data_IF_024217143157
#
_entry.id   IF_024217143157
#
_cell.length_a   1.000
_cell.length_b   1.000
_cell.length_c   1.000
_cell.angle_alpha   90.00
_cell.angle_beta   90.00
_cell.angle_gamma   90.00
#
_symmetry.space_group_name_H-M   'P 1'
#
loop_
_entity.id
_entity.type
_entity.pdbx_description
1 polymer ?
#
# COMPACT_ATOMS: atom_id res chain seq x y z
N UNK A 1 -6.99 23.73 -7.52
CA UNK A 1 -6.02 22.54 -8.82
C UNK A 1 -6.84 22.00 -9.48
N UNK A 2 -6.70 21.98 -10.25
CA UNK A 2 -7.28 20.82 -11.91
C UNK A 2 -8.24 19.96 -10.82
N UNK A 3 -9.20 20.00 -11.38
CA UNK A 3 -10.16 18.41 -10.59
C UNK A 3 -9.76 17.62 -11.07
N UNK A 4 -8.03 16.77 -11.61
CA UNK A 4 -8.12 15.76 -12.48
C UNK A 4 -8.84 15.63 -13.30
N UNK A 5 -8.05 14.55 -14.59
CA UNK A 5 -9.00 14.10 -15.79
C UNK A 5 -10.08 13.33 -15.84
N UNK A 6 -9.92 12.06 -15.16
CA UNK A 6 -11.05 10.95 -15.16
C UNK A 6 -10.33 9.86 -14.25
N UNK A 7 -10.75 8.44 -14.31
CA UNK A 7 -10.23 7.64 -14.01
C UNK A 7 -9.01 6.99 -15.10
N UNK A 8 -7.62 6.79 -14.75
CA UNK A 8 -6.44 6.88 -16.11
C UNK A 8 -6.06 5.49 -16.26
N UNK A 9 -6.52 4.02 -16.40
CA UNK A 9 -6.23 3.09 -16.80
C UNK A 9 -5.33 2.93 -17.67
N UNK A 10 -4.82 3.99 -18.05
CA UNK A 10 -3.54 4.37 -18.36
C UNK A 10 -1.51 4.56 -18.42
N UNK A 11 -0.86 4.18 -18.77
CA UNK A 11 0.41 4.64 -18.58
C UNK A 11 0.61 5.73 -19.12
N UNK A 12 -0.12 6.35 -20.02
CA UNK A 12 -0.27 7.80 -20.00
C UNK A 12 -1.12 8.56 -19.18
N UNK A 13 -0.62 9.68 -18.77
CA UNK A 13 -1.83 10.48 -17.97
C UNK A 13 -2.97 11.47 -18.82
N UNK A 14 -3.79 11.75 -18.40
CA UNK A 14 -5.07 12.03 -19.68
C UNK A 14 -4.43 13.81 -19.52
N UNK A 15 -4.42 14.31 -20.46
CA UNK A 15 -4.42 15.85 -20.79
C UNK A 15 -5.53 16.57 -21.04
N UNK A 16 -5.91 17.82 -21.38
CA UNK A 16 -6.39 18.66 -21.77
C UNK A 16 -7.91 19.65 -20.63
N UNK A 17 -8.88 19.46 -20.53
CA UNK A 17 -9.44 20.06 -19.50
C UNK A 17 -9.78 19.63 -18.59
N UNK A 18 -9.43 20.19 -16.89
CA UNK A 18 -9.35 19.26 -15.92
C UNK A 18 -11.05 19.54 -15.70
N UNK A 19 -11.22 18.79 -14.84
CA UNK A 19 -12.96 18.25 -14.50
C UNK A 19 -13.14 19.64 -13.70
N UNK A 20 -14.50 20.23 -13.61
CA UNK A 20 -14.77 21.28 -12.98
C UNK A 20 -16.25 20.91 -11.96
N UNK A 21 -16.83 22.00 -12.20
CA UNK A 21 -18.44 21.74 -11.35
C UNK A 21 -19.58 21.78 -12.27
N UNK A 22 -20.76 20.90 -12.11
CA UNK A 22 -21.84 20.89 -13.20
C UNK A 22 -22.58 22.11 -12.64
N UNK A 23 -23.72 22.67 -13.40
CA UNK A 23 -25.06 23.42 -12.56
C UNK A 23 -25.85 22.44 -12.42
N UNK A 24 -26.34 21.49 -13.24
CA UNK A 24 -27.63 20.67 -13.44
C UNK A 24 -27.13 18.94 -12.90
N UNK A 25 -27.96 18.57 -12.21
CA UNK A 25 -27.62 17.42 -11.89
C UNK A 25 -29.11 16.29 -12.85
N UNK A 26 -28.38 14.81 -12.94
CA UNK A 26 -29.18 14.34 -13.37
C UNK A 26 -30.73 13.84 -12.75
N UNK A 27 -31.49 13.58 -13.54
CA UNK A 27 -32.54 12.98 -13.15
C UNK A 27 -32.90 12.33 -11.77
N UNK A 28 -32.10 11.15 -11.87
CA UNK A 28 -32.15 10.25 -11.26
C UNK A 28 -31.73 10.39 -9.43
N UNK A 29 -30.38 11.09 -9.76
CA UNK A 29 -30.04 11.83 -8.57
C UNK A 29 -30.86 12.20 -7.63
N UNK A 30 -31.47 13.09 -8.10
CA UNK A 30 -32.82 13.64 -7.45
C UNK A 30 -33.87 12.93 -6.61
N UNK A 31 -33.32 11.95 -6.53
CA UNK A 31 -34.23 10.81 -5.69
C UNK A 31 -33.73 10.88 -4.46
N UNK A 32 -31.82 11.57 -4.16
CA UNK A 32 -31.46 11.11 -2.74
C UNK A 32 -31.32 13.38 -2.25
N UNK A 33 -30.92 13.61 -1.25
CA UNK A 33 -30.36 14.72 -0.71
C UNK A 33 -29.60 15.38 -1.98
N UNK A 34 -30.07 16.92 -2.32
CA UNK A 34 -29.58 17.62 -3.08
C UNK A 34 -29.08 19.48 -2.48
N UNK A 35 -27.97 19.50 -2.30
CA UNK A 35 -27.29 20.72 -1.52
C UNK A 35 -27.19 21.87 -2.44
N UNK A 36 -27.75 23.18 -2.19
CA UNK A 36 -27.70 23.77 -2.84
C UNK A 36 -26.55 24.31 -3.47
N UNK A 37 -26.33 24.42 -4.70
CA UNK A 37 -24.96 24.94 -5.62
C UNK A 37 -24.44 25.21 -5.73
N UNK A 38 -24.09 26.63 -4.69
CA UNK A 38 -22.84 27.52 -4.53
C UNK A 38 -22.72 28.02 -6.17
N UNK A 39 -21.20 27.68 -6.13
CA UNK A 39 -21.12 28.18 -7.77
C UNK A 39 -21.03 26.44 -8.89
N UNK A 40 -21.17 25.72 -8.00
CA UNK A 40 -21.36 24.15 -9.21
C UNK A 40 -21.37 22.65 -8.06
N UNK A 41 -21.73 21.87 -8.80
CA UNK A 41 -21.17 20.52 -7.64
C UNK A 41 -20.28 19.97 -8.44
N UNK A 42 -19.55 19.44 -7.44
CA UNK A 42 -17.94 18.62 -7.75
C UNK A 42 -18.69 17.64 -8.68
N UNK A 43 -17.55 17.59 -10.25
CA UNK A 43 -17.56 16.14 -10.14
C UNK A 43 -16.52 14.99 -9.96
N UNK A 44 -17.34 13.75 -9.60
CA UNK A 44 -16.48 12.64 -9.04
C UNK A 44 -15.25 12.62 -10.53
N UNK A 45 -14.57 11.24 -10.19
CA UNK A 45 -13.93 10.97 -11.65
C UNK A 45 -14.31 10.05 -12.88
N UNK A 46 -15.29 9.69 -12.59
CA UNK A 46 -16.17 9.08 -13.86
C UNK A 46 -17.08 10.55 -13.99
N UNK A 47 -16.85 11.11 -14.08
CA UNK A 47 -18.29 12.93 -14.40
C UNK A 47 -19.27 12.86 -14.00
N UNK A 48 -19.53 11.79 -13.06
CA UNK A 48 -21.09 11.89 -11.88
C UNK A 48 -20.90 12.87 -11.44
N UNK A 49 -21.82 14.49 -11.35
CA UNK A 49 -22.07 15.14 -9.79
C UNK A 49 -22.44 14.48 -8.66
N UNK A 50 -21.39 14.79 -7.74
CA UNK A 50 -21.50 15.05 -5.95
C UNK A 50 -22.45 16.19 -5.79
N UNK A 51 -23.87 15.34 -5.42
CA UNK A 51 -24.99 16.65 -4.94
C UNK A 51 -24.97 16.84 -3.54
N UNK A 52 -23.67 16.61 -3.17
CA UNK A 52 -23.39 17.25 -1.64
C UNK A 52 -22.38 17.86 -1.63
N UNK A 53 -21.66 18.29 -2.60
CA UNK A 53 -20.09 18.75 -2.64
C UNK A 53 -20.25 19.59 -3.66
N UNK A 54 -19.82 21.27 -3.04
CA UNK A 54 -20.03 22.13 -3.57
C UNK A 54 -18.69 23.18 -3.74
N UNK A 55 -17.99 23.79 -5.04
CA UNK A 55 -17.53 24.79 -5.06
C UNK A 55 -18.04 26.27 -4.16
N UNK A 56 -17.31 26.92 -3.57
CA UNK A 56 -17.30 27.85 -2.89
C UNK A 56 -15.69 28.57 -3.19
N UNK A 57 -15.46 30.26 -3.83
CA UNK A 57 -14.47 30.49 -4.16
C UNK A 57 -13.55 29.53 -4.30
N UNK A 58 -12.03 29.74 -3.79
CA UNK A 58 -11.28 28.46 -3.45
C UNK A 58 -11.76 27.53 -2.28
N UNK A 59 -12.57 27.07 -2.08
CA UNK A 59 -12.85 26.05 -1.10
C UNK A 59 -13.71 25.16 -1.60
N UNK A 60 -13.79 23.72 -1.33
CA UNK A 60 -15.11 22.96 -1.36
C UNK A 60 -15.69 22.42 -0.26
N UNK A 61 -16.74 22.27 -0.36
CA UNK A 61 -18.03 22.44 0.85
C UNK A 61 -18.25 21.38 0.45
N UNK A 62 -18.17 20.08 2.12
CA UNK A 62 -19.34 18.94 1.62
C UNK A 62 -20.10 18.95 2.89
N UNK A 63 -20.79 19.17 2.27
CA UNK A 63 -22.52 18.79 3.02
C UNK A 63 -22.59 17.33 3.55
N UNK A 64 -22.52 17.25 4.92
CA UNK A 64 -22.86 16.13 5.53
C UNK A 64 -24.18 15.45 5.95
N UNK A 65 -24.92 14.35 6.29
CA UNK A 65 -26.13 13.89 6.37
C UNK A 65 -25.90 14.08 7.86
N UNK A 66 -25.26 14.61 8.77
CA UNK A 66 -25.31 14.97 10.01
C UNK A 66 -25.79 16.67 10.24
N UNK A 67 -26.03 17.08 8.62
CA UNK A 67 -26.36 18.16 8.66
C UNK A 67 -24.86 19.30 9.01
N UNK A 68 -24.14 18.62 9.17
CA UNK A 68 -22.85 19.69 9.39
C UNK A 68 -21.86 20.22 8.35
N UNK A 69 -21.05 21.06 7.59
CA UNK A 69 -20.76 21.59 6.71
C UNK A 69 -19.01 21.43 6.65
N UNK A 70 -18.30 20.84 5.73
CA UNK A 70 -16.96 20.55 5.95
C UNK A 70 -16.00 21.35 4.93
N UNK A 71 -15.43 22.81 5.29
CA UNK A 71 -14.55 23.50 4.44
C UNK A 71 -13.55 22.57 4.32
N UNK A 72 -12.84 22.09 2.83
CA UNK A 72 -11.64 21.91 2.39
C UNK A 72 -10.80 22.42 1.77
N UNK A 73 -9.70 23.20 1.99
CA UNK A 73 -8.57 24.10 1.89
C UNK A 73 -8.52 23.16 0.72
N UNK A 74 -8.00 23.83 -0.42
CA UNK A 74 -6.93 22.88 -1.25
C UNK A 74 -5.34 23.24 -1.18
N UNK A 75 -4.50 22.23 -1.58
CA UNK A 75 -3.46 22.33 -1.04
C UNK A 75 -2.44 23.00 -1.83
N UNK A 76 -2.77 23.90 -2.90
CA UNK A 76 -2.03 24.96 -3.47
C UNK A 76 -2.30 26.18 -2.66
N UNK A 77 -3.72 26.19 -2.24
CA UNK A 77 -4.02 27.49 -1.28
C UNK A 77 -2.98 27.21 0.26
N UNK A 78 -3.01 26.11 0.56
CA UNK A 78 -2.17 25.99 1.65
C UNK A 78 -0.48 25.91 1.63
N UNK A 79 -0.66 25.73 0.25
CA UNK A 79 1.50 26.21 -0.11
C UNK A 79 1.41 27.87 -0.12
N UNK A 80 0.46 28.29 -0.53
CA UNK A 80 0.45 30.03 -0.64
C UNK A 80 0.68 30.59 0.53
N UNK A 81 -0.25 30.27 1.57
CA UNK A 81 -0.73 30.22 2.93
C UNK A 81 0.11 29.88 3.84
N UNK A 82 1.20 29.39 3.41
CA UNK A 82 2.92 28.88 3.71
C UNK A 82 1.83 28.02 5.10
N UNK A 83 0.38 27.09 5.30
CA UNK A 83 0.29 26.29 6.19
C UNK A 83 0.89 25.00 6.23
N UNK A 84 1.38 24.47 4.68
CA UNK A 84 1.71 23.17 4.83
C UNK A 84 3.06 22.64 6.22
N UNK A 85 2.84 21.43 6.49
CA UNK A 85 4.13 21.34 7.48
C UNK A 85 5.24 20.78 6.48
N UNK A 86 6.38 21.09 7.19
CA UNK A 86 7.64 20.65 6.25
C UNK A 86 8.14 19.17 5.77
N UNK A 87 6.96 18.16 6.04
CA UNK A 87 7.53 16.99 5.81
C UNK A 87 6.10 16.68 4.76
N UNK A 88 5.55 17.29 4.33
CA UNK A 88 4.29 17.74 3.20
C UNK A 88 4.65 18.60 2.31
N UNK A 89 5.46 19.97 2.37
CA UNK A 89 6.20 20.33 1.50
C UNK A 89 7.29 19.30 0.68
N UNK A 90 8.27 18.90 1.69
CA UNK A 90 8.94 17.99 1.08
C UNK A 90 8.63 16.59 0.35
N UNK A 91 7.24 15.74 0.50
CA UNK A 91 6.57 15.15 0.17
C UNK A 91 5.80 15.33 -1.14
N UNK A 92 5.31 16.23 -0.79
CA UNK A 92 4.58 16.76 -2.31
C UNK A 92 4.56 18.03 -3.44
N UNK A 93 5.64 18.96 -2.35
CA UNK A 93 6.75 19.77 -3.23
C UNK A 93 7.84 19.49 -4.09
N UNK A 94 8.86 18.88 -3.41
CA UNK A 94 10.38 18.78 -4.00
C UNK A 94 10.30 17.38 -4.44
N UNK A 95 9.83 16.35 -3.80
CA UNK A 95 9.86 15.00 -4.60
C UNK A 95 8.72 14.93 -5.58
N UNK A 96 8.85 14.95 -7.05
CA UNK A 96 7.90 15.11 -7.98
C UNK A 96 7.22 13.65 -7.89
N UNK A 97 8.19 12.51 -8.01
CA UNK A 97 8.14 11.50 -8.18
C UNK A 97 6.85 11.00 -6.92
N UNK A 98 6.41 11.61 -5.71
CA UNK A 98 5.73 11.37 -5.35
C UNK A 98 4.02 12.13 -5.82
N UNK A 99 4.14 13.43 -6.15
CA UNK A 99 3.01 13.58 -6.50
C UNK A 99 2.52 12.86 -7.68
N UNK A 100 3.29 12.20 -8.60
CA UNK A 100 2.99 12.34 -10.01
C UNK A 100 2.59 10.78 -10.07
N UNK A 101 3.56 9.95 -9.31
CA UNK A 101 3.13 8.00 -9.57
C UNK A 101 2.38 7.80 -7.88
N UNK A 102 2.45 8.66 -6.84
CA UNK A 102 1.37 8.62 -5.78
C UNK A 102 0.05 8.50 -5.90
N UNK A 103 -0.80 7.59 -5.18
CA UNK A 103 -2.17 8.11 -4.98
C UNK A 103 -2.30 8.73 -3.49
N UNK A 104 -3.02 9.68 -3.13
CA UNK A 104 -3.29 10.78 -1.66
C UNK A 104 -3.43 9.71 -0.74
N UNK A 105 -3.94 8.87 -1.01
CA UNK A 105 -4.75 7.48 -0.17
C UNK A 105 -3.06 6.92 0.56
N UNK A 106 -2.25 6.81 -0.40
CA UNK A 106 -0.77 5.80 -0.30
C UNK A 106 -0.32 6.82 1.02
N UNK A 107 -0.41 7.73 1.40
CA UNK A 107 0.37 8.76 2.10
C UNK A 107 -0.60 8.62 3.23
N UNK A 108 -1.82 8.56 3.22
CA UNK A 108 -3.17 9.39 3.86
C UNK A 108 -3.45 8.12 4.52
N UNK A 109 -3.60 6.74 4.24
CA UNK A 109 -4.44 5.90 4.84
C UNK A 109 -3.38 5.42 5.88
N UNK A 110 -3.32 5.55 7.38
CA UNK A 110 -2.49 5.39 8.33
C UNK A 110 -2.02 4.01 8.36
N UNK A 111 -3.87 2.92 8.15
CA UNK A 111 -3.39 1.39 8.64
C UNK A 111 -4.70 1.14 7.82
N UNK A 112 -4.67 -0.12 7.48
CA UNK A 112 -6.03 -1.10 7.12
C UNK A 112 -6.06 -2.70 7.40
N UNK A 113 -7.19 -2.74 7.78
CA UNK A 113 -7.53 -4.16 8.28
C UNK A 113 -6.87 -5.16 6.89
N UNK A 114 -5.81 -6.59 7.47
CA UNK A 114 -5.03 -7.27 6.43
C UNK A 114 -5.85 -8.42 6.62
N UNK A 115 -6.49 -9.20 6.36
CA UNK A 115 -6.93 -10.89 6.89
C UNK A 115 -6.32 -11.75 5.82
N UNK A 116 -4.88 -12.10 6.61
CA UNK A 116 -3.73 -13.04 5.79
C UNK A 116 -4.33 -14.56 5.91
N UNK A 117 -4.55 -15.28 4.65
CA UNK A 117 -4.98 -16.53 4.26
C UNK A 117 -6.31 -17.32 5.16
N UNK A 118 -7.47 -17.21 4.03
CA UNK A 118 -8.54 -17.90 4.24
C UNK A 118 -8.80 -18.99 4.02
N UNK A 119 -9.29 -19.91 5.16
CA UNK A 119 -8.96 -21.26 4.82
C UNK A 119 -10.38 -21.46 4.90
N UNK A 120 -10.89 -22.07 3.75
CA UNK A 120 -12.51 -22.55 3.26
C UNK A 120 -12.92 -24.32 3.39
N UNK A 121 -13.62 -24.38 4.41
CA UNK A 121 -14.09 -25.86 4.21
C UNK A 121 -15.47 -26.45 3.76
N UNK A 122 -15.55 -26.70 2.51
CA UNK A 122 -16.37 -27.89 2.68
C UNK A 122 -17.21 -29.07 3.02
N UNK A 123 -17.87 -28.88 3.61
CA UNK A 123 -18.12 -30.99 4.45
C UNK A 123 -19.52 -31.03 4.21
N UNK A 124 -19.31 -32.18 3.14
CA UNK A 124 -20.35 -32.79 2.86
C UNK A 124 -21.31 -33.78 3.72
N UNK A 125 -20.13 -34.25 4.80
CA UNK A 125 -20.14 -35.22 5.53
C UNK A 125 -21.33 -35.45 6.74
N UNK A 126 -22.32 -36.51 7.11
CA UNK A 126 -23.37 -36.61 8.09
C UNK A 126 -24.56 -35.66 7.32
N UNK A 127 -24.29 -35.28 6.47
CA UNK A 127 -25.83 -34.42 5.79
C UNK A 127 -25.56 -33.57 6.28
N UNK A 128 -24.44 -32.57 6.13
CA UNK A 128 -24.45 -31.27 6.17
C UNK A 128 -24.54 -30.49 5.45
N UNK A 129 -25.65 -29.54 5.85
CA UNK A 129 -25.92 -28.71 4.64
C UNK A 129 -25.38 -27.27 4.96
N UNK A 130 -25.58 -26.35 4.04
CA UNK A 130 -25.44 -24.59 4.06
C UNK A 130 -26.68 -24.40 4.02
N UNK A 131 -26.65 -22.56 3.94
CA UNK A 131 -27.64 -21.76 2.92
C UNK A 131 -27.44 -21.41 1.64
N UNK A 132 -27.83 -21.86 0.64
CA UNK A 132 -27.71 -21.00 -0.86
C UNK A 132 -28.76 -19.46 -0.89
N UNK A 133 -27.27 -18.26 -0.29
CA UNK A 133 -27.60 -17.06 0.10
C UNK A 133 -28.04 -16.64 -1.52
N UNK A 134 -28.10 -16.90 -2.93
CA UNK A 134 -27.91 -16.61 -4.00
C UNK A 134 -29.49 -17.15 -4.36
N UNK A 135 -29.97 -18.32 -4.53
CA UNK A 135 -31.09 -18.70 -4.70
C UNK A 135 -32.53 -17.69 -3.88
N UNK A 136 -31.46 -17.51 -2.41
CA UNK A 136 -32.77 -17.16 -1.68
C UNK A 136 -32.76 -15.71 -2.10
N UNK A 137 -31.52 -14.64 -2.77
CA UNK A 137 -31.79 -14.06 -2.65
C UNK A 137 -32.82 -13.29 -4.02
N UNK A 138 -32.41 -14.12 -4.76
CA UNK A 138 -32.93 -14.18 -6.49
C UNK A 138 -34.66 -14.48 -6.35
N UNK A 139 -35.42 -15.24 -4.64
CA UNK A 139 -37.02 -15.44 -4.62
C UNK A 139 -37.38 -13.94 -4.04
N UNK A 140 -37.63 -13.26 -5.18
CA UNK A 140 -38.17 -12.24 -4.36
C UNK A 140 -39.69 -11.97 -4.52
N UNK A 141 -40.53 -11.51 -3.82
CA UNK A 141 -42.28 -11.55 -3.75
C UNK A 141 -42.54 -10.29 -4.66
N UNK A 142 -43.80 -10.01 -4.40
CA UNK A 142 -44.24 -8.73 -5.11
C UNK A 142 -44.14 -7.49 -4.47
N UNK A 143 -43.15 -7.76 -3.41
CA UNK A 143 -42.84 -6.67 -2.71
C UNK A 143 -41.43 -6.12 -2.34
N UNK A 144 -41.05 -7.09 -2.80
CA UNK A 144 -38.87 -6.88 -2.86
C UNK A 144 -38.56 -7.60 -1.86
N UNK A 145 -39.46 -8.67 -1.01
CA UNK A 145 -38.93 -9.04 0.12
C UNK A 145 -38.54 -10.09 -0.79
N UNK A 146 -37.40 -10.73 -0.12
CA UNK A 146 -36.24 -11.79 -0.35
C UNK A 146 -36.41 -12.99 0.28
N UNK A 147 -36.16 -13.86 -0.63
CA UNK A 147 -36.64 -15.17 0.31
C UNK A 147 -35.92 -15.33 1.55
N UNK A 148 -35.08 -15.31 1.41
CA UNK A 148 -33.82 -15.74 2.74
C UNK A 148 -34.52 -14.30 3.51
N UNK A 149 -35.38 -13.27 3.67
CA UNK A 149 -36.22 -13.22 4.97
C UNK A 149 -37.42 -13.47 5.33
N UNK A 150 -37.72 -14.91 4.27
CA UNK A 150 -39.09 -15.46 4.81
C UNK A 150 -38.37 -16.38 5.26
N UNK A 151 -37.90 -17.62 5.04
CA UNK A 151 -37.77 -18.80 5.49
C UNK A 151 -35.88 -19.44 4.59
N UNK A 152 -35.22 -19.17 5.36
CA UNK A 152 -33.36 -19.66 4.73
C UNK A 152 -33.66 -21.01 4.81
N UNK A 153 -34.41 -22.02 5.62
CA UNK A 153 -34.32 -23.65 5.49
C UNK A 153 -35.11 -23.76 4.03
N UNK A 154 -35.49 -23.31 3.37
CA UNK A 154 -36.37 -23.55 2.02
C UNK A 154 -34.83 -23.16 0.90
N UNK A 155 -33.96 -22.63 1.22
CA UNK A 155 -32.64 -23.07 0.39
C UNK A 155 -31.89 -23.43 0.57
N UNK A 156 -31.71 -24.84 1.50
CA UNK A 156 -30.38 -25.62 1.93
C UNK A 156 -29.90 -26.32 1.16
N UNK A 157 -28.98 -26.29 0.86
CA UNK A 157 -27.90 -27.49 -0.06
C UNK A 157 -27.07 -28.08 0.49
N UNK A 158 -26.70 -29.29 0.15
CA UNK A 158 -25.70 -30.21 0.67
C UNK A 158 -24.17 -29.20 0.67
N UNK A 159 -23.90 -29.95 1.96
CA UNK A 159 -21.69 -29.32 2.26
C UNK A 159 -21.99 -27.87 3.07
N UNK A 160 -21.56 -28.08 4.21
CA UNK A 160 -21.78 -26.89 4.87
C UNK A 160 -20.24 -26.49 4.85
N UNK A 161 -20.32 -24.67 4.64
CA UNK A 161 -19.21 -23.76 4.55
C UNK A 161 -18.57 -23.40 5.80
N UNK A 162 -17.65 -23.53 6.17
CA UNK A 162 -17.12 -22.77 7.17
C UNK A 162 -15.35 -21.97 6.42
N UNK A 163 -15.39 -21.26 7.62
CA UNK A 163 -14.24 -20.44 6.82
C UNK A 163 -13.44 -19.58 8.08
N UNK A 164 -12.25 -20.05 8.45
CA UNK A 164 -11.25 -19.45 8.98
C UNK A 164 -10.20 -18.55 8.33
N UNK A 165 -9.79 -17.81 9.23
CA UNK A 165 -8.34 -17.02 8.57
C UNK A 165 -7.15 -17.22 9.73
N UNK A 166 -6.35 -17.16 9.19
CA UNK A 166 -4.95 -17.62 9.64
C UNK A 166 -4.18 -16.49 10.29
N UNK A 167 -4.12 -15.14 10.25
CA UNK A 167 -4.09 -13.91 11.06
C UNK A 167 -4.83 -12.86 10.34
N UNK A 168 -4.95 -11.33 11.40
CA UNK A 168 -5.51 -10.30 10.97
C UNK A 168 -4.19 -9.81 11.75
N UNK A 169 -4.45 -8.15 10.55
CA UNK A 169 -3.44 -7.37 11.34
C UNK A 169 -3.93 -5.76 11.16
N UNK A 170 -3.83 -4.80 11.82
CA UNK A 170 -4.22 -3.46 11.85
C UNK A 170 -3.27 -2.41 11.72
N UNK A 171 -2.53 -2.33 11.00
CA UNK A 171 -1.08 -1.54 10.55
C UNK A 171 -1.46 -1.00 9.52
N UNK A 172 0.09 -0.69 8.95
CA UNK A 172 0.89 0.02 7.60
C UNK A 172 0.29 -1.46 6.72
N UNK A 173 -0.52 -0.87 5.32
CA UNK A 173 -0.55 -2.15 4.38
C UNK A 173 0.69 -1.85 3.50
N UNK A 174 1.08 -3.07 2.87
CA UNK A 174 1.83 -2.55 1.78
C UNK A 174 1.91 -2.18 0.34
N UNK A 175 2.58 -2.00 -0.07
CA UNK A 175 2.58 -1.29 -1.98
C UNK A 175 2.47 -1.97 -2.54
N UNK A 176 1.68 -1.45 -3.64
CA UNK A 176 1.61 -1.91 -5.40
C UNK A 176 1.07 -1.14 -6.47
N UNK A 177 1.29 -1.28 -7.50
CA UNK A 177 0.58 -0.04 -8.36
C UNK A 177 -0.69 -1.20 -8.96
N UNK A 178 -1.53 0.16 -8.85
CA UNK A 178 -3.12 -0.05 -8.94
C UNK A 178 -3.73 -0.17 -9.98
N UNK A 179 -4.73 -0.59 -10.80
CA UNK A 179 -5.10 -0.45 -12.19
C UNK A 179 -4.93 0.71 -12.71
N UNK A 180 -5.05 2.33 -12.31
CA UNK A 180 -4.89 3.43 -12.60
C UNK A 180 -2.80 3.66 -13.20
N UNK A 181 -2.15 2.71 -12.70
CA UNK A 181 -0.42 3.03 -12.74
C UNK A 181 -0.19 3.81 -11.82
N UNK A 182 -0.70 3.82 -10.51
CA UNK A 182 -0.53 4.70 -9.33
C UNK A 182 -0.07 3.65 -8.23
N UNK A 183 0.64 4.15 -7.13
CA UNK A 183 1.17 3.72 -6.30
C UNK A 183 0.53 3.64 -5.47
N UNK A 184 -0.25 2.96 -4.64
CA UNK A 184 -1.48 2.66 -3.72
C UNK A 184 -1.18 1.51 -2.28
N UNK A 185 -1.60 1.67 -1.52
CA UNK A 185 -1.87 0.58 -0.26
C UNK A 185 -2.57 -0.58 -0.86
N UNK A 186 -1.69 -1.40 -0.97
CA UNK A 186 -2.07 -2.71 -0.75
C UNK A 186 -2.27 -3.79 0.28
N UNK A 187 -3.60 -4.40 0.42
CA UNK A 187 -4.18 -4.96 1.27
C UNK A 187 -4.71 -6.76 1.17
N UNK A 188 -4.21 -8.25 1.97
CA UNK A 188 -4.73 -9.38 1.41
C UNK A 188 -6.16 -8.89 0.49
N UNK A 189 -6.25 -9.76 -0.75
CA UNK A 189 -7.49 -9.64 -1.47
C UNK A 189 -7.74 -11.48 -0.65
N UNK A 190 -8.68 -11.62 -1.44
CA UNK A 190 -8.91 -12.77 -1.33
C UNK A 190 -7.64 -14.20 -1.29
N UNK A 191 -7.65 -14.87 -0.20
CA UNK A 191 -6.31 -15.72 -0.01
C UNK A 191 -6.71 -17.26 0.32
N UNK A 192 -7.24 -17.71 -0.83
CA UNK A 192 -8.52 -18.78 -0.33
C UNK A 192 -7.31 -19.93 -0.31
N UNK A 193 -7.32 -20.87 0.52
CA UNK A 193 -6.89 -22.38 0.86
C UNK A 193 -8.15 -23.12 0.85
N UNK A 194 -8.35 -24.41 0.18
CA UNK A 194 -9.89 -24.89 0.16
C UNK A 194 -9.29 -26.38 0.78
N UNK A 195 -10.38 -26.74 1.48
CA UNK A 195 -10.42 -28.56 1.90
C UNK A 195 -12.22 -28.88 1.86
N UNK A 196 -11.92 -29.80 1.00
CA UNK A 196 -13.49 -30.47 0.88
C UNK A 196 -13.28 -31.57 1.34
N UNK A 197 -14.41 -31.81 2.66
CA UNK A 197 -14.72 -33.69 3.08
C UNK A 197 -15.67 -34.31 2.14
N UNK A 198 -15.22 -35.09 2.00
CA UNK A 198 -16.74 -36.32 1.13
C UNK A 198 -17.47 -36.74 2.17
N UNK A 199 -18.91 -37.38 1.17
CA UNK A 199 -19.48 -37.92 2.03
C UNK A 199 -19.59 -38.72 3.17
N UNK A 200 -18.65 -39.48 2.70
CA UNK A 200 -18.10 -40.67 3.75
C UNK A 200 -17.14 -39.65 4.93
N UNK A 201 -16.81 -38.34 4.83
CA UNK A 201 -16.21 -38.03 6.09
C UNK A 201 -14.79 -38.12 5.83
N UNK A 202 -13.93 -38.25 4.24
CA UNK A 202 -12.81 -37.83 4.13
C UNK A 202 -12.13 -37.07 3.19
N UNK A 203 -11.17 -36.24 3.52
CA UNK A 203 -10.46 -35.59 2.37
C UNK A 203 -10.50 -35.54 1.13
N UNK A 204 -11.04 -34.73 0.31
CA UNK A 204 -11.13 -34.95 -1.37
C UNK A 204 -10.01 -33.74 -2.30
N UNK A 205 -9.81 -32.80 -1.21
CA UNK A 205 -9.49 -32.03 -1.05
C UNK A 205 -8.77 -31.55 -0.05
N UNK A 206 -7.45 -31.43 0.88
CA UNK A 206 -6.98 -30.82 1.99
C UNK A 206 -5.48 -29.80 1.59
N UNK A 207 -5.74 -28.73 1.96
CA UNK A 207 -5.50 -27.49 2.06
C UNK A 207 -4.96 -26.96 1.14
N UNK A 208 -5.69 -27.50 0.14
CA UNK A 208 -5.63 -26.46 -1.57
C UNK A 208 -5.73 -25.25 -1.75
N UNK A 209 -4.23 -24.54 -2.32
CA UNK A 209 -4.72 -23.41 -3.50
C UNK A 209 -4.21 -23.54 -4.75
N UNK A 210 -5.09 -23.23 -5.47
CA UNK A 210 -5.20 -23.50 -6.70
C UNK A 210 -4.42 -22.63 -7.47
N UNK A 211 -3.86 -22.82 -8.47
CA UNK A 211 -2.75 -22.31 -9.93
C UNK A 211 -4.08 -21.64 -10.64
N UNK A 212 -3.58 -20.19 -11.38
CA UNK A 212 -4.03 -19.58 -12.82
C UNK A 212 -2.65 -20.03 -13.52
N UNK A 213 -3.12 -20.86 -14.32
CA UNK A 213 -1.47 -20.33 -15.38
C UNK A 213 -1.74 -19.32 -16.32
N UNK A 214 -0.57 -19.05 -17.11
CA UNK A 214 -0.42 -18.06 -17.77
C UNK A 214 -0.89 -16.15 -17.43
N UNK A 215 -1.02 -16.19 -15.97
CA UNK A 215 -1.42 -14.94 -15.73
C UNK A 215 -0.32 -14.10 -14.82
N UNK A 216 -0.23 -12.63 -15.00
CA UNK A 216 0.63 -11.88 -14.43
C UNK A 216 2.27 -12.15 -15.11
N UNK A 217 2.41 -12.76 -15.99
CA UNK A 217 3.74 -13.20 -15.99
C UNK A 217 4.07 -14.20 -15.53
N UNK A 218 3.22 -15.28 -14.87
CA UNK A 218 3.24 -16.63 -14.63
C UNK A 218 3.62 -17.51 -15.86
N UNK A 219 4.67 -18.53 -16.08
CA UNK A 219 4.80 -19.49 -16.90
C UNK A 219 3.91 -20.66 -16.59
N UNK A 220 4.26 -21.65 -17.69
CA UNK A 220 3.63 -22.69 -17.54
C UNK A 220 3.17 -22.98 -15.96
N UNK A 221 3.88 -23.10 -14.59
CA UNK A 221 3.25 -23.43 -13.46
C UNK A 221 1.92 -22.59 -12.82
N UNK A 222 1.87 -21.67 -13.77
CA UNK A 222 0.75 -20.77 -12.84
C UNK A 222 1.17 -19.91 -11.68
N UNK A 223 0.44 -18.68 -11.56
CA UNK A 223 0.40 -18.17 -10.20
C UNK A 223 -0.44 -19.06 -9.01
N UNK A 224 -0.43 -18.79 -7.66
CA UNK A 224 -0.95 -19.56 -6.66
C UNK A 224 -2.65 -18.20 -7.04
N UNK A 225 -3.48 -19.00 -6.81
CA UNK A 225 -5.29 -18.65 -6.95
C UNK A 225 -5.59 -17.58 -5.39
N UNK A 226 -4.49 -16.70 -5.26
CA UNK A 226 -4.42 -16.36 -3.90
C UNK A 226 -4.32 -14.54 -4.26
N UNK A 227 -4.59 -13.38 -3.86
CA UNK A 227 -4.84 -12.17 -4.49
C UNK A 227 -4.35 -11.08 -3.09
N UNK A 228 -3.46 -10.21 -3.72
CA UNK A 228 -3.01 -9.49 -3.07
C UNK A 228 -3.44 -7.83 -3.74
N UNK A 229 -4.95 -7.38 -3.20
CA UNK A 229 -5.61 -6.15 -3.73
C UNK A 229 -5.02 -4.75 -3.15
N UNK A 230 -4.95 -3.79 -4.01
CA UNK A 230 -4.68 -2.62 -4.68
C UNK A 230 -5.79 -1.73 -3.66
N UNK A 231 -6.11 -0.93 -2.73
CA UNK A 231 -7.00 -0.55 -2.17
C UNK A 231 -7.06 1.01 -1.38
N UNK A 232 -8.02 1.66 -1.75
CA UNK A 232 -8.47 2.99 -0.95
C UNK A 232 -9.02 2.85 0.69
N UNK A 233 -8.28 2.81 1.46
CA UNK A 233 -8.94 2.44 2.98
C UNK A 233 -9.73 3.58 3.24
N UNK A 234 -10.54 3.02 4.54
CA UNK A 234 -11.38 4.35 5.44
C UNK A 234 -10.52 4.82 5.99
N UNK A 235 -9.62 5.37 6.25
CA UNK A 235 -8.52 5.10 7.58
C UNK A 235 -7.93 6.38 6.74
N UNK A 236 -8.24 7.41 6.52
CA UNK A 236 -8.15 8.41 5.48
C UNK A 236 -7.69 9.61 6.86
N UNK A 237 -6.50 10.15 7.34
CA UNK A 237 -5.92 10.79 8.48
C UNK A 237 -5.60 12.09 7.68
N UNK A 238 -5.58 13.28 8.51
CA UNK A 238 -4.65 14.58 8.53
C UNK A 238 -3.38 14.44 7.82
N UNK A 239 -2.93 13.66 9.14
CA UNK A 239 -1.69 13.17 9.38
C UNK A 239 -1.17 11.97 8.52
N UNK A 240 -0.01 11.80 7.45
CA UNK A 240 0.48 11.03 6.82
C UNK A 240 1.19 10.09 7.32
N UNK A 241 1.45 9.07 7.02
CA UNK A 241 2.39 7.94 7.27
C UNK A 241 3.67 8.23 7.40
N UNK A 242 4.48 8.14 8.30
CA UNK A 242 6.21 8.27 8.71
C UNK A 242 6.70 7.59 6.90
N UNK A 243 7.75 8.47 6.53
CA UNK A 243 8.42 8.19 5.78
C UNK A 243 8.81 6.60 5.47
N UNK A 244 9.65 6.07 6.60
CA UNK A 244 10.17 5.05 6.83
C UNK A 244 9.08 4.03 6.90
N UNK A 245 8.17 4.25 6.91
CA UNK A 245 6.76 2.99 7.07
C UNK A 245 7.24 2.69 5.29
N UNK A 246 7.39 3.19 4.27
CA UNK A 246 7.27 2.99 2.94
C UNK A 246 8.83 2.61 2.77
N UNK A 247 9.74 3.59 2.85
CA UNK A 247 10.85 4.05 2.34
C UNK A 247 11.64 2.92 3.16
N UNK A 248 11.82 2.27 4.74
CA UNK A 248 12.41 1.21 5.14
C UNK A 248 11.52 -0.37 5.82
N UNK A 249 10.90 -0.72 5.00
CA UNK A 249 9.45 -1.55 4.71
C UNK A 249 10.02 -2.84 4.13
N UNK A 250 10.25 -3.73 3.87
CA UNK A 250 10.30 -5.10 3.68
C UNK A 250 8.77 -5.33 3.26
N UNK A 251 7.91 -5.39 4.04
CA UNK A 251 6.17 -5.42 3.42
C UNK A 251 6.02 -4.37 2.70
N UNK A 252 6.34 -2.74 2.53
CA UNK A 252 6.47 -2.03 1.68
C UNK A 252 6.31 -2.50 0.41
N UNK A 253 7.60 -2.94 0.02
CA UNK A 253 7.94 -3.69 -1.08
C UNK A 253 7.43 -4.80 -1.57
N UNK A 254 6.50 -5.61 -1.18
CA UNK A 254 5.81 -6.90 -1.18
C UNK A 254 6.92 -8.05 -0.83
N UNK A 255 7.62 -8.18 0.12
CA UNK A 255 8.74 -9.26 0.33
C UNK A 255 8.16 -9.29 1.88
N UNK A 256 7.06 -9.27 2.05
CA UNK A 256 6.08 -10.00 3.50
C UNK A 256 6.81 -8.94 5.04
N UNK A 257 5.88 -9.96 5.76
CA UNK A 257 5.88 -8.76 7.32
C UNK A 257 7.50 -9.47 7.63
N UNK A 258 8.12 -8.17 8.19
CA UNK A 258 9.63 -9.12 8.68
C UNK A 258 10.88 -9.95 7.45
N UNK A 259 9.86 -9.33 5.93
CA UNK A 259 10.93 -10.51 4.94
C UNK A 259 10.40 -11.37 4.45
N UNK A 260 9.32 -11.53 4.99
CA UNK A 260 8.87 -13.56 5.21
C UNK A 260 9.22 -14.00 6.15
N UNK A 261 10.13 -13.96 6.81
CA UNK A 261 10.86 -14.68 7.50
C UNK A 261 10.31 -15.21 9.21
N UNK A 262 9.44 -14.55 9.26
CA UNK A 262 8.63 -14.33 11.10
C UNK A 262 7.69 -15.74 10.87
N UNK A 263 7.54 -16.79 10.20
CA UNK A 263 6.44 -17.51 10.17
C UNK A 263 7.27 -18.93 9.58
N UNK A 264 6.84 -20.12 10.20
CA UNK A 264 7.35 -21.41 9.72
C UNK A 264 7.03 -21.46 8.36
N UNK A 265 7.81 -22.46 7.79
CA UNK A 265 6.97 -22.46 6.22
C UNK A 265 5.60 -24.08 5.65
N UNK A 266 4.69 -22.91 5.83
CA UNK A 266 3.44 -23.71 5.53
C UNK A 266 3.23 -24.68 4.43
N UNK A 267 4.98 -24.78 3.72
CA UNK A 267 4.39 -26.00 2.74
C UNK A 267 4.88 -27.22 3.37
N UNK A 268 5.04 -27.00 4.73
CA UNK A 268 5.00 -28.32 5.38
C UNK A 268 4.56 -28.68 6.39
N UNK A 269 4.15 -29.81 6.64
CA UNK A 269 3.49 -29.91 8.08
C UNK A 269 4.26 -29.55 9.33
N UNK A 270 2.98 -28.95 10.22
CA UNK A 270 3.73 -28.50 11.37
C UNK A 270 3.34 -29.07 12.67
N UNK A 271 4.33 -29.43 12.95
CA UNK A 271 4.63 -30.43 14.29
C UNK A 271 5.03 -29.14 16.00
N UNK A 272 4.27 -29.32 17.16
CA UNK A 272 4.67 -28.93 18.23
C UNK A 272 4.76 -30.00 18.75
N UNK A 273 6.38 -30.49 19.36
CA UNK A 273 6.29 -31.30 20.35
C UNK A 273 7.94 -30.84 20.75
N UNK A 274 8.31 -31.96 21.71
CA UNK A 274 9.79 -32.53 22.51
C UNK A 274 10.62 -32.38 21.21
N UNK A 275 11.25 -31.10 20.87
CA UNK A 275 12.49 -31.28 19.79
C UNK A 275 13.36 -30.86 20.43
N UNK A 276 14.86 -31.30 19.91
CA UNK A 276 16.59 -31.01 19.62
C UNK A 276 16.16 -29.38 19.06
N UNK A 277 17.64 -28.94 19.01
CA UNK A 277 17.98 -27.66 18.92
C UNK A 277 17.89 -27.52 17.45
N UNK A 278 18.20 -29.15 16.92
CA UNK A 278 18.50 -28.98 15.31
C UNK A 278 17.02 -29.45 14.64
N UNK A 279 15.55 -29.22 15.45
CA UNK A 279 14.43 -29.41 14.77
C UNK A 279 14.07 -30.97 15.11
N UNK A 280 14.87 -31.88 15.44
CA UNK A 280 14.82 -33.17 15.48
C UNK A 280 12.72 -33.49 16.20
N UNK A 281 12.68 -34.00 16.24
CA UNK A 281 11.13 -34.50 17.24
C UNK A 281 11.71 -35.75 17.92
N UNK A 282 11.58 -35.99 19.15
CA UNK A 282 12.09 -36.59 20.07
C UNK A 282 10.99 -37.97 20.35
N UNK A 283 9.79 -37.29 20.33
CA UNK A 283 8.56 -38.63 20.98
C UNK A 283 8.53 -39.44 19.36
N UNK A 284 8.14 -40.56 19.75
CA UNK A 284 7.71 -41.39 18.81
C UNK A 284 6.21 -41.34 18.03
N UNK A 285 5.59 -40.90 18.82
CA UNK A 285 4.09 -40.54 18.89
C UNK A 285 3.99 -39.21 18.62
N UNK A 286 3.06 -38.34 17.85
CA UNK A 286 3.34 -36.91 17.65
C UNK A 286 2.32 -36.79 16.58
N UNK A 287 1.54 -36.00 16.99
CA UNK A 287 0.28 -35.09 16.99
C UNK A 287 0.38 -33.65 15.51
N UNK A 288 -0.11 -33.82 13.92
CA UNK A 288 -0.25 -32.46 13.33
C UNK A 288 -0.47 -31.77 14.02
N UNK A 289 0.02 -30.52 14.23
CA UNK A 289 -1.02 -29.16 14.65
C UNK A 289 -1.26 -28.44 13.49
N UNK A 290 -0.43 -28.65 12.49
CA UNK A 290 -1.47 -28.36 10.83
C UNK A 290 -0.58 -29.06 10.09
N UNK A 291 -1.57 -29.46 9.05
CA UNK A 291 -0.94 -30.31 8.33
C UNK A 291 -0.64 -29.04 6.81
N UNK A 292 -0.08 -29.48 5.98
CA UNK A 292 1.17 -28.80 4.90
C UNK A 292 -0.15 -28.09 3.84
N UNK A 293 -0.01 -26.98 3.53
CA UNK A 293 -0.19 -26.43 2.69
C UNK A 293 0.72 -26.36 1.28
N UNK A 294 1.13 -27.24 0.75
CA UNK A 294 1.50 -27.65 0.11
C UNK A 294 2.37 -26.79 -1.65
N UNK A 295 0.87 -25.48 -1.81
CA UNK A 295 1.13 -24.75 -3.03
C UNK A 295 2.13 -23.25 -2.18
N UNK A 296 1.76 -23.48 -1.13
CA UNK A 296 2.35 -22.07 -0.12
C UNK A 296 3.36 -22.12 0.37
N UNK A 297 4.72 -21.82 -0.32
CA UNK A 297 6.09 -22.21 -0.83
C UNK A 297 6.45 -21.06 0.47
N UNK A 298 5.57 -19.56 0.45
CA UNK A 298 5.70 -18.28 1.05
C UNK A 298 5.09 -18.19 1.84
N UNK A 299 5.09 -17.21 2.91
CA UNK A 299 4.10 -16.32 4.20
C UNK A 299 3.33 -15.44 3.14
N UNK A 300 2.02 -15.86 3.73
CA UNK A 300 0.74 -15.20 2.70
C UNK A 300 1.17 -13.68 2.64
N UNK A 301 1.70 -12.92 3.50
CA UNK A 301 2.13 -11.67 3.67
C UNK A 301 2.86 -10.98 2.01
N UNK A 302 3.93 -12.37 1.92
CA UNK A 302 4.62 -11.97 0.79
C UNK A 302 4.61 -12.48 -1.08
N UNK A 303 4.03 -11.05 -1.55
CA UNK A 303 3.55 -11.35 -3.19
C UNK A 303 4.86 -10.64 -3.83
N UNK A 304 6.26 -11.11 -3.56
CA UNK A 304 7.22 -10.43 -4.08
C UNK A 304 8.69 -11.05 -3.52
N UNK A 305 9.62 -11.76 -4.31
CA UNK A 305 10.91 -12.29 -3.71
C UNK A 305 11.71 -11.07 -3.85
N UNK A 306 13.09 -11.68 -3.14
CA UNK A 306 14.34 -10.53 -3.00
C UNK A 306 14.60 -10.28 -4.74
N UNK A 307 14.23 -11.53 -6.01
CA UNK A 307 14.88 -11.45 -7.26
C UNK A 307 13.47 -10.81 -8.19
N UNK A 308 12.68 -10.13 -7.61
CA UNK A 308 11.63 -9.19 -8.48
C UNK A 308 10.37 -10.74 -8.88
N UNK A 309 10.64 -11.58 -8.61
CA UNK A 309 9.57 -12.84 -8.90
C UNK A 309 8.21 -12.78 -8.13
N UNK A 310 7.21 -12.30 -8.91
CA UNK A 310 6.21 -12.52 -8.28
C UNK A 310 5.53 -13.69 -7.79
N UNK A 311 4.92 -13.64 -6.34
CA UNK A 311 4.84 -15.12 -5.37
C UNK A 311 2.65 -15.24 -5.48
N UNK A 312 2.16 -14.10 -5.92
CA UNK A 312 0.65 -14.62 -6.11
C UNK A 312 0.10 -13.46 -6.68
N UNK A 313 -1.06 -13.24 -7.48
CA UNK A 313 -1.87 -12.51 -7.62
C UNK A 313 -1.88 -11.19 -7.34
N UNK A 314 -1.70 -9.82 -8.03
CA UNK A 314 -1.95 -8.57 -7.21
C UNK A 314 -2.49 -7.35 -7.91
N UNK A 315 -4.15 -7.41 -7.87
CA UNK A 315 -4.80 -6.74 -8.67
C UNK A 315 -5.17 -7.47 -10.10
N UNK A 316 -4.88 -8.39 -10.28
CA UNK A 316 -5.07 -8.70 -11.95
C UNK A 316 -6.19 -8.81 -12.36
N UNK A 317 -7.35 -8.10 -11.90
CA UNK A 317 -8.84 -7.57 -12.52
C UNK A 317 -8.31 -6.10 -13.48
N UNK A 318 -6.99 -5.72 -13.31
CA UNK A 318 -6.82 -4.29 -14.30
C UNK A 318 -5.57 -4.41 -15.03
N UNK A 319 -5.46 -4.46 -16.28
CA UNK A 319 -4.46 -4.42 -17.01
C UNK A 319 -2.96 -3.78 -16.56
N UNK A 320 -2.81 -2.59 -15.45
CA UNK A 320 -1.60 -1.83 -15.13
C UNK A 320 -1.47 -2.04 -13.99
N UNK A 321 -2.74 -3.16 -12.81
CA UNK A 321 -2.30 -3.36 -11.14
C UNK A 321 -0.92 -4.73 -11.60
N UNK A 322 -0.17 -4.36 -10.63
CA UNK A 322 1.26 -5.06 -10.58
C UNK A 322 2.07 -5.01 -9.13
N UNK A 323 2.76 -5.75 -8.74
CA UNK A 323 3.58 -5.58 -7.77
C UNK A 323 4.60 -4.44 -7.89
N UNK A 324 5.48 -4.07 -7.32
CA UNK A 324 6.22 -2.99 -7.74
C UNK A 324 7.02 -3.54 -8.28
N UNK A 325 7.78 -2.86 -9.78
CA UNK A 325 8.79 -3.68 -10.86
C UNK A 325 10.46 -3.15 -9.72
N UNK A 326 10.95 -3.48 -10.53
CA UNK A 326 12.48 -3.15 -9.78
C UNK A 326 12.67 -2.07 -9.91
N UNK A 327 12.79 -1.09 -10.75
CA UNK A 327 13.10 0.34 -10.64
C UNK A 327 12.29 1.10 -9.98
N UNK A 328 10.72 0.77 -9.47
CA UNK A 328 10.10 1.15 -8.32
C UNK A 328 10.56 0.68 -6.92
N UNK A 329 10.99 -0.49 -6.80
CA UNK A 329 11.73 -0.43 -5.81
C UNK A 329 12.92 -0.20 -5.43
N UNK A 330 13.79 -0.11 -6.05
CA UNK A 330 14.67 0.29 -6.47
C UNK A 330 15.19 1.93 -5.54
N UNK A 331 14.01 3.26 -6.30
CA UNK A 331 13.12 3.68 -5.77
C UNK A 331 12.91 4.19 -4.18
N UNK A 332 12.14 3.34 -4.20
CA UNK A 332 11.44 3.22 -2.41
C UNK A 332 11.92 2.85 -1.85
N UNK A 333 12.87 1.70 -2.08
CA UNK A 333 14.09 1.27 -0.88
C UNK A 333 15.21 2.56 -0.80
N UNK A 334 15.26 2.89 0.42
CA UNK A 334 15.63 4.20 1.23
C UNK A 334 16.05 4.60 2.88
N UNK A 335 16.72 2.99 3.33
CA UNK A 335 17.24 3.34 4.57
C UNK A 335 18.02 4.20 5.25
N UNK A 336 17.28 5.22 5.87
CA UNK A 336 18.23 6.02 6.25
C UNK A 336 17.54 7.34 6.96
N UNK A 337 18.43 8.90 6.96
CA UNK A 337 18.31 10.03 7.43
C UNK A 337 17.52 10.43 6.56
N UNK A 338 16.29 10.63 5.99
CA UNK A 338 15.11 11.54 5.13
C UNK A 338 15.44 12.66 5.74
N UNK A 339 14.04 12.78 6.24
CA UNK A 339 13.96 14.57 6.72
C UNK A 339 15.11 15.35 6.78
N UNK A 340 16.08 15.13 7.80
CA UNK A 340 17.40 15.62 7.79
C UNK A 340 17.88 15.96 6.80
N UNK A 341 18.44 15.68 5.59
CA UNK A 341 18.71 16.10 4.44
C UNK A 341 17.93 16.40 3.96
N UNK A 342 16.66 16.08 3.30
CA UNK A 342 15.71 16.55 2.54
C UNK A 342 14.79 17.84 3.01
N UNK A 343 14.96 17.62 4.49
CA UNK A 343 14.97 19.61 4.84
C UNK A 343 16.09 20.63 4.25
N UNK A 344 16.78 20.60 3.70
CA UNK A 344 17.55 21.38 3.26
C UNK A 344 18.37 21.27 2.06
N UNK A 345 17.90 19.99 1.14
CA UNK A 345 17.76 19.33 -0.48
C UNK A 345 16.82 19.24 -0.67
N UNK A 346 16.72 20.05 -1.86
CA UNK A 346 17.59 20.77 -2.72
C UNK A 346 17.62 22.12 -2.53
N UNK A 347 16.49 23.02 -1.95
CA UNK A 347 16.45 24.67 -2.39
C UNK A 347 17.16 25.28 -1.34
N UNK A 348 17.71 24.43 0.01
CA UNK A 348 17.93 24.93 1.19
C UNK A 348 19.72 25.37 1.28
N UNK A 349 20.24 25.36 0.22
CA UNK A 349 21.67 25.91 -0.53
C UNK A 349 21.47 26.10 -2.32
N UNK A 350 22.16 27.24 -2.36
CA UNK A 350 22.48 27.12 -3.81
C UNK A 350 23.45 26.35 -4.39
N UNK A 351 24.25 25.78 -3.79
CA UNK A 351 25.59 24.59 -3.99
C UNK A 351 24.93 23.48 -4.30
N UNK A 352 23.36 22.70 -3.44
CA UNK A 352 22.97 21.97 -3.20
C UNK A 352 22.08 21.86 -4.54
N UNK A 353 21.55 23.33 -4.66
CA UNK A 353 20.56 23.19 -5.47
C UNK A 353 21.38 23.17 -7.27
N UNK A 354 22.55 23.85 -7.56
CA UNK A 354 23.20 23.79 -8.59
C UNK A 354 23.72 22.38 -8.89
N UNK A 355 24.40 21.41 -7.66
CA UNK A 355 24.43 19.97 -7.53
C UNK A 355 23.23 19.16 -8.45
N UNK A 356 22.02 19.31 -8.31
CA UNK A 356 20.87 18.57 -8.08
C UNK A 356 20.55 19.22 -9.74
N UNK A 357 20.22 20.32 -9.89
CA UNK A 357 20.12 20.67 -11.30
C UNK A 357 20.98 20.00 -12.38
N UNK A 358 21.74 20.12 -12.33
CA UNK A 358 23.28 19.73 -12.90
C UNK A 358 23.25 18.02 -13.07
N UNK A 359 22.97 17.28 -12.03
CA UNK A 359 22.59 16.03 -11.87
C UNK A 359 21.20 15.94 -13.30
N UNK A 360 20.50 16.31 -12.88
CA UNK A 360 18.91 16.49 -13.55
C UNK A 360 19.20 16.48 -15.19
N UNK A 361 19.93 17.48 -15.66
CA UNK A 361 20.32 17.77 -16.95
C UNK A 361 21.26 17.35 -17.19
N UNK A 362 22.17 16.16 -16.67
CA UNK A 362 23.01 15.11 -17.03
C UNK A 362 21.80 13.43 -17.08
N UNK A 363 21.24 13.80 -17.05
CA UNK A 363 20.07 12.74 -16.81
C UNK A 363 20.16 11.40 -15.94
N UNK A 364 21.08 11.66 -14.38
CA UNK A 364 22.00 10.56 -13.66
C UNK A 364 20.61 10.57 -12.76
N UNK A 365 19.73 9.22 -12.90
CA UNK A 365 19.05 8.73 -11.69
C UNK A 365 20.00 8.13 -10.71
N UNK A 366 19.49 8.63 -9.53
CA UNK A 366 19.65 8.27 -7.57
C UNK A 366 19.31 7.27 -7.83
N UNK A 367 19.86 6.23 -7.32
CA UNK A 367 19.46 4.62 -7.01
C UNK A 367 19.35 4.81 -5.46
N UNK A 368 19.31 3.43 -4.62
CA UNK A 368 19.38 3.66 -3.15
C UNK A 368 20.81 3.39 -2.80
N UNK A 369 21.82 2.88 -3.19
CA UNK A 369 23.09 2.33 -3.42
C UNK A 369 24.23 3.84 -3.84
N UNK A 370 23.68 4.19 -5.17
CA UNK A 370 24.25 5.53 -4.76
C UNK A 370 23.68 6.74 -3.77
N UNK A 371 22.90 6.78 -3.36
CA UNK A 371 22.15 7.84 -2.07
C UNK A 371 23.10 8.08 -0.91
N UNK A 372 23.30 6.11 -0.46
CA UNK A 372 23.94 5.25 0.76
C UNK A 372 25.64 5.69 0.57
N UNK A 373 26.23 5.70 -0.79
CA UNK A 373 27.29 6.04 -1.16
C UNK A 373 27.54 7.72 -1.12
N UNK A 374 26.72 8.59 -1.62
CA UNK A 374 26.59 10.22 -1.13
C UNK A 374 27.10 10.22 -0.13
N UNK A 375 25.62 9.80 1.26
CA UNK A 375 25.93 10.39 2.43
C UNK A 375 27.08 9.54 2.99
N UNK A 376 27.72 8.18 2.74
CA UNK A 376 29.08 7.99 3.29
C UNK A 376 30.16 8.89 2.77
N UNK A 377 30.21 9.09 1.66
CA UNK A 377 31.24 10.19 1.16
C UNK A 377 31.47 11.63 1.79
N UNK A 378 29.62 11.85 1.99
CA UNK A 378 29.56 13.45 2.76
C UNK A 378 29.96 13.22 4.25
N UNK A 379 30.21 11.95 4.77
CA UNK A 379 30.17 11.84 6.38
C UNK A 379 31.54 11.78 6.12
N UNK A 380 32.53 11.08 5.20
CA UNK A 380 33.55 10.84 5.45
C UNK A 380 34.56 12.35 5.26
N UNK A 381 33.94 13.32 4.18
CA UNK A 381 34.36 14.14 3.83
C UNK A 381 34.16 15.61 5.09
N UNK A 382 32.94 15.24 5.54
CA UNK A 382 32.78 16.29 6.84
C UNK A 382 33.32 16.06 7.88
N UNK A 383 33.77 14.63 8.74
CA UNK A 383 34.49 14.30 9.41
C UNK A 383 36.07 14.15 9.41
N UNK A 384 36.61 14.60 7.86
CA UNK A 384 38.02 15.21 7.15
C UNK A 384 38.15 16.58 7.85
N UNK A 385 37.40 17.35 7.10
CA UNK A 385 37.46 18.62 7.42
C UNK A 385 37.18 19.33 8.48
N UNK A 386 36.32 18.37 9.62
CA UNK A 386 36.76 19.26 10.82
C UNK A 386 38.00 18.97 11.63
N UNK A 387 38.42 17.86 11.05
CA UNK A 387 40.11 17.38 12.15
C UNK A 387 40.49 18.37 11.36
N UNK A 388 40.72 18.24 9.68
CA UNK A 388 41.79 19.00 8.91
C UNK A 388 41.76 20.34 9.76
N UNK A 389 40.33 20.49 9.55
CA UNK A 389 40.37 22.52 9.94
C UNK A 389 40.29 23.10 10.99
N UNK A 390 40.31 22.04 12.73
CA UNK A 390 40.34 22.32 13.86
C UNK A 390 42.19 21.62 14.12
N UNK A 391 42.72 20.86 13.35
CA UNK A 391 44.29 21.30 13.67
C UNK A 391 44.83 22.48 12.51
N UNK A 392 44.26 22.88 11.67
CA UNK A 392 45.09 24.19 10.84
C UNK A 392 44.76 25.30 11.91
N UNK A 393 43.63 25.55 12.63
CA UNK A 393 42.97 26.79 13.48
C UNK A 393 44.01 26.33 14.69
N UNK A 394 44.25 25.34 15.05
CA UNK A 394 45.15 25.17 15.93
C UNK A 394 46.37 25.25 15.64
N UNK A 395 47.30 25.14 14.91
CA UNK A 395 48.51 25.36 14.30
C UNK A 395 48.68 26.79 13.89
N UNK A 396 47.26 27.59 13.57
CA UNK A 396 47.16 28.92 13.03
C UNK A 396 47.32 30.25 14.49
N UNK A 397 46.55 29.65 15.75
CA UNK A 397 46.47 29.61 17.00
C UNK A 397 48.52 29.83 17.72
N UNK A 398 48.84 28.49 17.39
CA UNK A 398 50.33 28.30 18.18
C UNK A 398 51.34 29.11 17.42
N UNK A 399 51.13 29.47 15.91
CA UNK A 399 52.21 30.35 15.35
C UNK A 399 51.70 31.80 15.18
N UNK A 400 50.20 31.99 15.83
CA UNK A 400 50.42 33.42 16.03
C UNK A 400 50.77 33.97 17.40
N UNK A 401 50.63 33.08 18.73
CA UNK A 401 50.97 33.19 19.48
C UNK A 401 52.62 33.39 19.57
N UNK A 402 53.07 32.70 18.79
CA UNK A 402 54.66 32.53 18.93
C UNK A 402 55.17 33.86 18.35
N UNK A 403 54.03 34.26 16.99
CA UNK A 403 54.66 35.42 16.64
C UNK A 403 54.35 36.85 17.66
N UNK A 404 53.51 36.84 18.65
CA UNK A 404 52.96 37.68 19.66
C UNK A 404 54.02 37.86 20.83
N UNK A 405 54.48 36.66 20.48
CA UNK A 405 55.76 36.51 21.78
C UNK A 405 57.01 37.18 21.35
N UNK A 406 57.50 36.50 20.13
CA UNK A 406 58.45 36.97 19.43
C UNK A 406 58.35 38.78 19.01
N UNK A 407 57.77 39.35 19.60
CA UNK A 407 57.53 40.73 19.02
C UNK A 407 57.28 41.28 20.17
N UNK A 408 57.38 40.80 21.54
CA UNK A 408 57.49 41.34 22.82
C UNK A 408 59.10 41.19 23.20
N UNK A 409 59.92 40.14 22.50
CA UNK A 409 61.35 40.04 23.26
C UNK A 409 61.65 40.59 22.08
#
# INVERSE_FOLDING_TARGET
>A
MPLGYSDEFSTQHKEGTARGVVQEIAPYLKKGYISEKEEGYLLTARGNPYTHVVKKGNNIIVKLASGKDITLTPLKKLKEDKALSQAALVAMDQVAAHRNNLECYTCHATWAPQCYGCHVKVDYSGGKQNIDYLAAAHDQDIHGTTGGMRDLKAYLVDGRVTETRSFLRWEDPALSQNGEGRISPTIPGCQVTVSVIGKEGKALLQNHIFKIPDVEGAKAEGQNAIDMSPVQPHTITKHARACESCHASDKALGLGIGGGTMRADESKTFIIDLMRADGKILPTIVDEQFSAIANLKNDYSRFMDENGTQLQTVGHHFSLSQPLDASQRAKLDRRGICLSCHDTIPNGSLAVSAMVHAAQMAGIEVDNKDHQGILGKLLLLGAWIQLLGGMALGALLVYLIYRYQKRRA
#
